data_IF_809148954721
#
_entry.id   IF_809148954721
#
_cell.length_a   1.000
_cell.length_b   1.000
_cell.length_c   1.000
_cell.angle_alpha   90.00
_cell.angle_beta   90.00
_cell.angle_gamma   90.00
#
_symmetry.space_group_name_H-M   'P 1'
#
loop_
_entity.id
_entity.type
_entity.pdbx_description
1 polymer ?
#
# COMPACT_ATOMS: atom_id res chain seq x y z
N UNK A 1 -6.10 -15.78 7.03
CA UNK A 1 -7.26 -14.95 6.92
C UNK A 1 -7.39 -14.69 8.75
N UNK A 2 -7.92 -15.66 9.32
CA UNK A 2 -8.52 -15.63 10.58
C UNK A 2 -7.56 -14.97 11.63
N UNK A 3 -6.19 -15.65 11.66
CA UNK A 3 -5.08 -14.97 12.71
C UNK A 3 -4.92 -13.81 12.54
N UNK A 4 -4.92 -12.97 11.64
CA UNK A 4 -4.51 -11.48 11.41
C UNK A 4 -6.00 -10.50 11.87
N UNK A 5 -6.94 -11.07 12.07
CA UNK A 5 -8.05 -10.41 12.71
C UNK A 5 -8.17 -10.49 14.33
N UNK A 6 -7.71 -11.80 14.82
CA UNK A 6 -7.35 -12.08 15.98
C UNK A 6 -6.52 -10.58 16.61
N UNK A 7 -4.94 -11.04 15.73
CA UNK A 7 -4.19 -10.37 16.40
C UNK A 7 -4.72 -8.80 16.51
N UNK A 8 -5.09 -8.35 15.48
CA UNK A 8 -5.47 -6.88 15.34
C UNK A 8 -6.34 -6.75 16.60
N UNK A 9 -7.28 -7.42 16.73
CA UNK A 9 -8.28 -7.32 18.40
C UNK A 9 -7.57 -7.75 19.36
N UNK A 10 -6.56 -8.18 19.23
CA UNK A 10 -5.67 -8.41 20.72
C UNK A 10 -6.25 -9.01 21.27
N UNK A 11 -7.18 -10.79 20.51
CA UNK A 11 -7.77 -12.28 20.61
C UNK A 11 -8.72 -11.74 21.19
N UNK A 12 -9.67 -10.20 21.15
CA UNK A 12 -10.99 -10.10 21.75
C UNK A 12 -11.69 -10.95 20.76
N UNK A 13 -12.22 -12.29 20.70
CA UNK A 13 -12.57 -13.21 19.61
C UNK A 13 -14.20 -12.65 18.85
N UNK A 14 -14.71 -11.78 19.61
CA UNK A 14 -16.36 -11.37 19.34
C UNK A 14 -16.06 -10.07 18.24
N UNK A 15 -15.34 -9.48 18.79
CA UNK A 15 -14.80 -7.69 17.43
C UNK A 15 -14.05 -8.77 16.52
N UNK A 16 -12.88 -9.76 16.88
CA UNK A 16 -12.25 -10.09 15.42
C UNK A 16 -13.42 -11.12 14.21
N UNK A 17 -14.30 -11.45 14.63
CA UNK A 17 -15.47 -12.20 14.04
C UNK A 17 -16.01 -11.33 13.38
N UNK A 18 -16.24 -10.05 14.17
CA UNK A 18 -17.16 -8.91 13.54
C UNK A 18 -16.28 -8.47 12.59
N UNK A 19 -14.83 -8.18 12.79
CA UNK A 19 -14.52 -7.15 11.55
C UNK A 19 -14.05 -8.66 10.28
N UNK A 20 -14.06 -9.72 10.36
CA UNK A 20 -13.81 -10.75 9.74
C UNK A 20 -14.50 -10.85 8.86
N UNK A 21 -15.68 -11.41 9.43
CA UNK A 21 -17.15 -11.13 8.62
C UNK A 21 -17.53 -9.79 7.63
N UNK A 22 -17.00 -8.44 8.20
CA UNK A 22 -16.91 -7.20 7.35
C UNK A 22 -16.58 -7.39 5.98
N UNK A 23 -14.75 -7.62 6.68
CA UNK A 23 -14.13 -8.38 4.98
C UNK A 23 -14.41 -9.27 4.18
N UNK A 24 -15.02 -10.47 4.66
CA UNK A 24 -15.30 -11.56 3.50
C UNK A 24 -16.03 -10.70 3.04
N UNK A 25 -17.54 -9.78 3.39
CA UNK A 25 -18.80 -9.38 2.56
C UNK A 25 -17.95 -8.74 1.74
N UNK A 26 -17.20 -7.49 2.40
CA UNK A 26 -16.47 -6.23 1.12
C UNK A 26 -15.69 -7.43 0.13
N UNK A 27 -14.53 -8.47 0.19
CA UNK A 27 -14.27 -9.11 -0.45
C UNK A 27 -14.90 -9.64 -1.54
N UNK A 28 -16.06 -10.59 -1.18
CA UNK A 28 -17.21 -10.92 -2.28
C UNK A 28 -17.89 -9.77 -2.81
N UNK A 29 -18.64 -8.45 -2.01
CA UNK A 29 -18.39 -7.19 -3.32
C UNK A 29 -17.77 -6.60 -4.01
N UNK A 30 -16.74 -6.08 -4.00
CA UNK A 30 -15.78 -6.02 -4.34
C UNK A 30 -15.04 -6.89 -5.87
N UNK A 31 -15.51 -8.39 -5.41
CA UNK A 31 -15.03 -9.32 -6.61
C UNK A 31 -13.58 -9.49 -6.68
N UNK A 32 -13.33 -9.24 -5.39
CA UNK A 32 -11.27 -9.92 -5.23
C UNK A 32 -10.78 -10.88 -5.61
N UNK A 33 -11.68 -12.31 -5.88
CA UNK A 33 -11.49 -13.60 -6.50
C UNK A 33 -11.72 -13.30 -8.53
N UNK A 34 -11.84 -11.91 -8.61
CA UNK A 34 -11.70 -11.86 -10.08
C UNK A 34 -10.70 -10.84 -10.70
N UNK A 35 -10.11 -10.25 -9.55
CA UNK A 35 -9.26 -9.28 -10.30
C UNK A 35 -8.10 -10.36 -10.38
N UNK A 36 -7.64 -9.99 -12.05
CA UNK A 36 -6.24 -10.57 -13.17
C UNK A 36 -5.62 -9.39 -13.23
N UNK A 37 -4.37 -9.78 -13.61
CA UNK A 37 -3.39 -9.04 -14.42
C UNK A 37 -3.91 -8.27 -15.47
N UNK A 38 -4.86 -8.98 -16.36
CA UNK A 38 -5.69 -8.38 -17.73
C UNK A 38 -6.75 -7.70 -17.39
N UNK A 39 -7.86 -8.25 -15.76
CA UNK A 39 -8.21 -7.01 -15.86
C UNK A 39 -8.01 -5.85 -15.17
N UNK A 40 -6.94 -5.42 -14.62
CA UNK A 40 -6.00 -3.98 -13.96
C UNK A 40 -5.20 -3.48 -14.91
N UNK A 41 -4.93 -4.11 -16.60
CA UNK A 41 -3.89 -4.36 -16.91
C UNK A 41 -3.45 -2.10 -17.67
N UNK A 42 -4.35 -1.92 -18.21
CA UNK A 42 -4.66 -0.73 -18.47
C UNK A 42 -4.43 0.84 -17.67
N UNK A 43 -4.77 0.61 -16.38
CA UNK A 43 -3.94 1.69 -15.16
C UNK A 43 -2.87 1.20 -14.51
N UNK A 44 -2.62 -0.63 -14.36
CA UNK A 44 -1.38 -0.56 -14.02
C UNK A 44 -0.16 -0.27 -15.51
N UNK A 45 -0.46 -0.11 -16.30
CA UNK A 45 0.46 0.32 -17.78
C UNK A 45 0.63 1.54 -17.49
N UNK A 46 -0.19 2.39 -16.42
CA UNK A 46 0.77 4.37 -16.01
C UNK A 46 1.80 3.71 -15.44
N UNK A 47 1.64 2.93 -14.63
CA UNK A 47 3.54 2.42 -13.71
C UNK A 47 3.28 3.75 -12.75
N UNK A 48 2.08 3.91 -11.93
CA UNK A 48 1.68 4.44 -10.55
C UNK A 48 2.05 3.80 -9.52
N UNK A 49 1.72 2.17 -9.51
CA UNK A 49 2.37 1.40 -8.63
C UNK A 49 2.80 -0.06 -9.40
N UNK A 50 3.67 -0.89 -8.64
CA UNK A 50 3.80 -2.45 -8.96
C UNK A 50 4.34 -3.11 -7.40
N UNK A 51 4.03 -4.31 -7.80
CA UNK A 51 5.02 -4.77 -6.71
C UNK A 51 6.56 -5.25 -7.07
N UNK A 52 7.37 -4.83 -6.41
CA UNK A 52 8.81 -5.24 -6.97
C UNK A 52 9.00 -6.48 -6.82
N UNK A 53 10.22 -7.03 -7.53
CA UNK A 53 9.98 -8.38 -8.01
C UNK A 53 10.61 -9.48 -6.79
N UNK A 54 11.38 -8.65 -6.03
CA UNK A 54 12.49 -8.96 -5.05
C UNK A 54 11.92 -8.18 -3.83
N UNK A 55 12.54 -8.92 -2.54
CA UNK A 55 12.23 -8.86 -1.12
C UNK A 55 13.03 -7.74 -1.00
N UNK A 56 12.50 -7.47 0.11
CA UNK A 56 13.62 -5.78 1.17
C UNK A 56 14.36 -7.01 1.64
N UNK A 57 15.78 -6.55 2.54
CA UNK A 57 16.83 -7.04 3.36
C UNK A 57 15.96 -7.26 4.27
N UNK A 58 15.03 -7.12 4.88
CA UNK A 58 14.41 -7.78 5.88
C UNK A 58 13.18 -8.73 5.19
N UNK A 59 13.85 -9.20 4.69
CA UNK A 59 12.44 -10.36 3.49
C UNK A 59 10.68 -9.90 3.35
N UNK A 60 10.84 -8.95 3.26
CA UNK A 60 9.05 -8.63 3.51
C UNK A 60 9.28 -8.15 1.35
N UNK A 61 8.06 -8.58 0.92
CA UNK A 61 7.72 -8.10 -0.42
C UNK A 61 7.24 -6.50 -0.35
N UNK A 62 7.47 -5.65 -1.13
CA UNK A 62 7.99 -4.30 -1.44
C UNK A 62 6.77 -4.16 -2.58
N UNK A 63 5.64 -3.34 -2.28
CA UNK A 63 4.92 -2.40 -2.97
C UNK A 63 5.17 -1.34 -3.32
N UNK A 64 5.59 -0.72 -4.32
CA UNK A 64 6.20 0.76 -5.00
C UNK A 64 5.06 1.13 -5.41
N UNK A 65 4.78 2.42 -5.40
CA UNK A 65 3.81 3.64 -5.80
C UNK A 65 4.59 4.89 -6.24
N UNK A 66 4.27 5.10 -7.27
CA UNK A 66 4.91 6.43 -8.06
C UNK A 66 3.86 7.69 -7.92
N UNK A 67 4.01 8.45 -6.93
CA UNK A 67 2.96 9.55 -6.32
C UNK A 67 2.66 10.42 -7.90
N UNK A 68 4.00 11.01 -8.04
CA UNK A 68 3.66 11.53 -9.54
C UNK A 68 3.28 11.19 -10.47
N UNK A 69 2.82 10.00 -10.78
CA UNK A 69 2.11 9.39 -12.09
C UNK A 69 0.90 9.00 -11.67
N UNK A 70 0.24 9.43 -10.72
CA UNK A 70 -1.00 9.18 -9.90
C UNK A 70 -2.04 10.53 -10.70
N UNK A 71 -2.54 10.65 -11.59
CA UNK A 71 -4.12 11.67 -11.61
C UNK A 71 -4.66 10.94 -11.82
N UNK A 72 -6.09 12.04 -10.72
CA UNK A 72 -6.97 11.12 -10.41
C UNK A 72 -8.13 11.25 -11.14
N UNK A 73 -8.42 12.85 -12.21
CA UNK A 73 -8.81 12.89 -13.43
C UNK A 73 -8.67 12.03 -14.50
N UNK A 74 -7.63 11.29 -14.82
CA UNK A 74 -6.94 10.67 -16.08
C UNK A 74 -7.82 9.41 -15.86
N UNK A 75 -8.51 8.70 -15.09
CA UNK A 75 -8.56 7.09 -14.58
C UNK A 75 -9.66 6.89 -13.97
N UNK A 76 -10.57 6.08 -13.89
CA UNK A 76 -11.99 6.00 -13.54
C UNK A 76 -11.17 5.57 -11.96
N UNK A 77 -11.70 6.07 -10.79
CA UNK A 77 -11.26 5.92 -9.70
C UNK A 77 -11.51 4.24 -9.17
N UNK A 78 -12.44 3.54 -9.70
CA UNK A 78 -12.69 2.26 -9.52
C UNK A 78 -11.96 1.42 -10.24
N UNK A 79 -11.09 1.66 -11.12
CA UNK A 79 -9.71 0.75 -11.32
C UNK A 79 -8.22 1.30 -10.34
N UNK A 80 -8.35 2.36 -10.40
CA UNK A 80 -7.05 2.67 -9.46
C UNK A 80 -7.41 1.91 -7.74
N UNK A 81 -8.68 1.86 -7.45
CA UNK A 81 -9.11 1.10 -6.35
C UNK A 81 -8.96 -0.73 -6.78
N UNK A 82 -9.38 -1.13 -7.62
CA UNK A 82 -9.07 -2.56 -8.73
C UNK A 82 -7.43 -2.76 -8.49
N UNK A 83 -6.56 -2.06 -9.14
CA UNK A 83 -5.45 -2.22 -8.82
C UNK A 83 -4.45 -2.22 -7.27
N UNK A 84 -4.95 -0.91 -6.65
CA UNK A 84 -4.40 -1.15 -5.31
C UNK A 84 -4.54 -2.30 -4.54
N UNK A 85 -5.96 -2.78 -4.77
CA UNK A 85 -6.28 -4.43 -3.97
C UNK A 85 -5.71 -5.65 -4.55
N UNK A 86 -5.71 -5.50 -6.22
CA UNK A 86 -4.60 -6.32 -6.91
C UNK A 86 -3.00 -6.67 -6.60
N UNK A 87 -2.63 -5.07 -6.09
CA UNK A 87 -1.47 -5.09 -5.91
C UNK A 87 -0.76 -5.69 -4.72
N UNK A 88 -1.81 -5.28 -3.47
CA UNK A 88 -1.83 -5.82 -2.25
C UNK A 88 -2.09 -7.77 -2.53
N UNK A 89 -2.66 -7.67 -2.93
CA UNK A 89 -3.25 -9.56 -2.92
C UNK A 89 -1.88 -9.91 -3.75
N UNK A 90 -1.14 -9.45 -4.76
CA UNK A 90 -0.02 -9.76 -4.84
C UNK A 90 0.97 -9.98 -4.54
N UNK A 91 1.28 -8.55 -3.49
CA UNK A 91 2.66 -8.55 -2.60
C UNK A 91 1.93 -9.28 -1.76
N UNK A 92 1.28 -9.76 -1.27
CA UNK A 92 0.97 -10.71 -0.09
C UNK A 92 0.96 -12.13 -0.04
N UNK A 93 0.90 -13.02 -1.91
CA UNK A 93 1.15 -14.13 -2.09
C UNK A 93 2.70 -14.28 -2.68
N UNK A 94 3.55 -13.25 -2.46
CA UNK A 94 4.55 -13.57 -2.24
C UNK A 94 5.60 -13.36 -1.01
N UNK A 95 4.98 -13.11 0.07
CA UNK A 95 5.62 -13.41 1.74
C UNK A 95 6.15 -14.77 1.57
N UNK A 96 7.05 -14.76 1.93
CA UNK A 96 7.85 -15.90 2.96
C UNK A 96 7.29 -16.71 3.95
N UNK A 97 7.47 -17.72 4.10
CA UNK A 97 6.98 -18.21 5.47
C UNK A 97 7.26 -17.50 6.51
N UNK A 98 6.56 -17.87 7.65
CA UNK A 98 6.93 -17.08 8.66
C UNK A 98 7.45 -15.71 8.48
N UNK A 99 6.67 -14.68 7.34
CA UNK A 99 7.15 -13.63 7.15
C UNK A 99 5.21 -13.04 7.18
N UNK A 100 4.88 -12.10 7.14
CA UNK A 100 3.15 -11.42 7.61
C UNK A 100 3.18 -10.15 6.82
N UNK A 101 4.05 -9.21 6.90
CA UNK A 101 3.93 -7.80 6.56
C UNK A 101 4.62 -7.34 5.23
N UNK A 102 4.01 -6.86 4.55
CA UNK A 102 4.75 -6.01 3.40
C UNK A 102 5.07 -4.47 3.69
N UNK A 103 6.16 -4.00 3.06
CA UNK A 103 6.28 -2.64 3.21
C UNK A 103 5.62 -2.20 1.55
N UNK A 104 5.68 -0.85 1.75
CA UNK A 104 4.71 0.52 1.10
C UNK A 104 5.89 1.13 0.51
N UNK A 105 6.67 1.04 -0.45
CA UNK A 105 7.87 2.47 -0.78
C UNK A 105 6.74 3.61 -1.79
N UNK A 106 6.18 4.62 -1.04
CA UNK A 106 5.59 5.91 -1.53
C UNK A 106 6.61 6.72 -2.09
N UNK A 107 7.40 6.80 -3.17
CA UNK A 107 7.71 7.73 -4.25
C UNK A 107 6.86 8.69 -4.16
N UNK A 108 7.34 10.16 -3.43
CA UNK A 108 7.11 11.40 -3.64
C UNK A 108 7.83 12.06 -4.52
N UNK A 109 8.78 11.92 -5.19
CA UNK A 109 9.42 12.47 -6.03
C UNK A 109 8.79 13.15 -7.06
N UNK A 110 8.85 14.48 -7.70
CA UNK A 110 7.75 15.15 -8.49
C UNK A 110 6.11 15.01 -8.04
N UNK A 111 5.99 14.98 -7.01
CA UNK A 111 4.66 14.91 -6.63
C UNK A 111 3.93 16.32 -6.80
N UNK A 112 3.29 17.19 -7.28
CA UNK A 112 2.45 18.11 -7.28
C UNK A 112 0.89 17.78 -7.04
N UNK A 113 0.25 19.00 -6.53
CA UNK A 113 -1.25 19.35 -6.65
C UNK A 113 -2.26 18.71 -7.12
N UNK A 114 -2.25 17.98 -8.45
CA UNK A 114 -2.55 17.59 -9.17
C UNK A 114 -2.65 15.98 -9.24
N UNK A 115 -1.68 15.76 -8.39
CA UNK A 115 -1.35 14.29 -7.64
C UNK A 115 -2.50 14.09 -6.58
N UNK A 116 -3.20 15.62 -6.02
CA UNK A 116 -3.87 14.90 -4.51
C UNK A 116 -4.67 14.14 -4.91
N UNK A 117 -5.30 13.24 -4.20
CA UNK A 117 -6.35 12.48 -3.73
C UNK A 117 -6.85 11.69 -2.80
N UNK A 118 -7.83 12.72 -2.12
CA UNK A 118 -7.79 12.32 -0.55
C UNK A 118 -9.22 11.39 -0.79
N UNK A 119 -9.87 11.33 -1.27
CA UNK A 119 -11.07 9.99 -1.66
C UNK A 119 -10.13 9.11 -1.86
N UNK A 120 -9.31 8.57 -2.72
CA UNK A 120 -8.67 7.23 -2.74
C UNK A 120 -7.43 6.99 -1.41
N UNK A 121 -7.20 8.40 -1.31
CA UNK A 121 -6.69 7.77 0.18
C UNK A 121 -7.13 7.48 1.48
N UNK A 122 -8.49 7.61 1.60
CA UNK A 122 -9.22 7.51 2.94
C UNK A 122 -9.43 6.00 2.16
N UNK A 123 -9.59 5.58 0.73
CA UNK A 123 -10.27 4.03 0.46
C UNK A 123 -8.76 3.30 0.43
N UNK A 124 -7.66 3.69 0.29
CA UNK A 124 -6.32 3.18 0.71
C UNK A 124 -5.96 2.77 2.49
N UNK A 125 -6.51 3.54 3.17
CA UNK A 125 -6.92 3.28 4.69
C UNK A 125 -7.63 2.28 5.12
N UNK A 126 -8.78 2.73 4.38
CA UNK A 126 -10.17 1.61 4.80
C UNK A 126 -9.65 0.36 3.84
N UNK A 127 -8.99 -0.14 2.95
CA UNK A 127 -7.97 -1.55 2.95
C UNK A 127 -7.52 -2.03 3.56
N UNK A 128 -6.57 -1.18 4.10
CA UNK A 128 -5.58 -1.83 5.15
C UNK A 128 -6.23 -1.79 6.89
N UNK A 129 -7.04 -0.81 7.06
CA UNK A 129 -7.76 -0.86 8.46
C UNK A 129 -9.04 -2.24 8.56
N UNK A 130 -9.60 -1.96 7.65
CA UNK A 130 -10.84 -3.17 7.95
C UNK A 130 -10.20 -4.33 7.02
N UNK A 131 -9.69 -4.17 6.11
CA UNK A 131 -10.15 -5.92 5.02
C UNK A 131 -8.36 -6.28 5.26
N UNK A 132 -7.60 -5.51 5.38
CA UNK A 132 -6.14 -6.14 5.27
C UNK A 132 -5.41 -6.04 6.71
N UNK A 133 -5.74 -6.64 8.07
CA UNK A 133 -5.56 -5.36 9.34
C UNK A 133 -4.00 -6.65 9.52
N UNK A 134 -3.31 -5.88 10.09
CA UNK A 134 -1.62 -6.45 10.44
C UNK A 134 -0.75 -6.87 9.18
N UNK A 135 -1.25 -6.45 7.95
CA UNK A 135 -0.22 -6.64 6.71
C UNK A 135 0.13 -5.65 6.03
N UNK A 136 0.68 -4.34 6.78
CA UNK A 136 1.43 -3.21 6.56
C UNK A 136 2.75 -3.51 7.67
N UNK A 137 4.07 -3.39 7.09
CA UNK A 137 5.09 -3.49 8.38
C UNK A 137 5.58 -1.84 8.50
N UNK A 138 5.60 -1.30 7.55
CA UNK A 138 5.85 -0.16 7.11
C UNK A 138 5.59 0.78 6.14
N UNK A 139 5.27 2.10 5.89
CA UNK A 139 5.16 3.01 4.96
C UNK A 139 6.48 3.48 4.99
N UNK A 140 6.91 4.03 3.87
CA UNK A 140 8.22 5.17 3.37
C UNK A 140 7.89 5.91 2.54
N UNK A 141 7.47 7.72 3.39
CA UNK A 141 6.94 8.33 2.55
C UNK A 141 8.45 8.93 1.68
N UNK A 142 8.95 8.68 0.27
CA UNK A 142 10.08 8.92 0.05
C UNK A 142 10.33 10.68 -0.65
N UNK A 143 11.09 11.74 -0.05
CA UNK A 143 11.53 12.44 -0.64
C UNK A 143 10.34 13.10 -0.70
N UNK A 144 9.32 13.78 0.17
CA UNK A 144 8.34 14.62 0.13
C UNK A 144 8.26 15.35 0.11
N UNK A 145 8.00 16.37 -0.95
CA UNK A 145 7.67 18.13 -1.25
C UNK A 145 7.42 18.52 -0.52
N UNK A 146 7.06 20.00 -0.21
CA UNK A 146 6.66 20.87 0.51
C UNK A 146 5.53 20.61 0.38
N UNK A 147 4.86 20.52 -0.74
CA UNK A 147 3.59 20.54 -1.14
C UNK A 147 2.92 19.48 -0.51
N UNK A 148 3.31 18.68 -0.35
CA UNK A 148 2.51 17.30 0.49
C UNK A 148 2.11 17.29 2.14
N UNK A 149 3.18 18.39 2.68
CA UNK A 149 2.82 18.59 4.24
C UNK A 149 1.20 19.03 4.18
N UNK A 150 0.49 20.05 3.86
CA UNK A 150 -0.98 20.30 4.27
C UNK A 150 -1.81 18.80 3.75
N UNK A 151 -1.13 17.97 2.73
CA UNK A 151 -2.25 16.86 2.04
C UNK A 151 -2.21 15.48 3.47
N UNK A 152 -0.55 15.41 3.72
CA UNK A 152 -0.61 14.92 5.07
C UNK A 152 -1.07 15.27 6.33
N UNK A 153 -1.09 16.43 6.65
CA UNK A 153 -1.67 17.03 7.90
C UNK A 153 -3.50 16.62 7.91
N UNK A 154 -4.05 16.69 6.87
CA UNK A 154 -5.22 15.69 6.86
C UNK A 154 -5.09 14.63 6.53
N UNK A 155 -4.48 14.06 6.50
CA UNK A 155 -4.37 12.00 6.15
C UNK A 155 -4.17 11.47 7.24
N UNK A 156 -2.79 12.23 8.19
CA UNK A 156 -2.60 11.65 9.45
C UNK A 156 -3.35 11.21 10.22
N UNK A 157 -4.63 12.24 10.80
CA UNK A 157 -5.77 11.33 11.86
C UNK A 157 -6.37 10.61 11.13
N UNK A 158 -7.12 10.06 10.05
CA UNK A 158 -7.54 9.17 9.41
C UNK A 158 -6.85 7.46 9.30
N UNK A 159 -5.16 7.65 9.61
CA UNK A 159 -4.49 6.54 9.82
C UNK A 159 -4.51 5.69 11.40
N UNK A 160 -5.57 6.82 12.58
CA UNK A 160 -5.10 6.19 13.47
C UNK A 160 -3.71 5.76 14.02
N UNK A 161 -4.34 4.10 14.36
CA UNK A 161 -2.93 3.73 14.67
C UNK A 161 -1.81 3.10 14.44
N UNK A 162 -2.14 3.26 12.61
CA UNK A 162 -1.07 3.33 11.27
C UNK A 162 -0.38 4.04 11.83
N UNK A 163 -0.54 5.40 11.48
CA UNK A 163 0.25 6.81 11.40
C UNK A 163 2.12 6.26 12.24
N UNK A 164 2.04 5.03 13.09
CA UNK A 164 3.34 4.70 13.64
C UNK A 164 4.10 4.19 12.59
N UNK A 165 3.28 3.59 11.48
CA UNK A 165 4.06 2.78 10.92
C UNK A 165 4.75 3.97 9.52
N UNK A 166 4.35 5.01 9.04
CA UNK A 166 4.70 5.90 8.53
C UNK A 166 6.39 6.48 8.95
N UNK A 167 6.94 5.95 8.23
CA UNK A 167 8.65 7.19 8.32
C UNK A 167 8.92 7.99 6.85
N UNK A 168 9.22 9.30 6.93
CA UNK A 168 9.66 9.90 5.85
C UNK A 168 11.15 9.63 6.19
N UNK A 169 11.76 9.32 4.67
CA UNK A 169 12.92 9.39 4.72
C UNK A 169 13.17 9.77 3.23
N UNK A 170 14.55 9.68 2.46
CA UNK A 170 15.47 10.31 1.72
C UNK A 170 15.21 9.05 0.43
N UNK A 171 15.47 8.79 -0.48
CA UNK A 171 15.23 7.86 -1.42
C UNK A 171 16.90 7.21 -1.27
N UNK A 172 17.97 7.83 -0.85
CA UNK A 172 19.53 7.28 -0.33
C UNK A 172 19.53 6.62 0.48
N UNK A 173 18.17 6.53 1.64
CA UNK A 173 17.99 6.15 2.87
C UNK A 173 17.44 4.78 3.03
N UNK A 174 16.22 5.44 1.99
CA UNK A 174 15.90 3.72 1.05
C UNK A 174 16.91 2.94 0.35
N UNK A 175 17.52 3.21 -0.36
CA UNK A 175 18.47 2.37 -1.25
C UNK A 175 19.41 1.74 0.13
N UNK A 176 20.05 2.62 1.13
CA UNK A 176 20.74 1.65 1.86
C UNK A 176 20.62 0.75 2.69
N UNK A 177 19.26 1.22 3.26
CA UNK A 177 18.27 0.62 4.18
C UNK A 177 17.55 -0.75 3.99
N UNK A 178 17.19 -0.63 2.69
CA UNK A 178 15.88 -1.97 2.57
C UNK A 178 16.48 -2.20 0.94
N UNK A 179 17.80 -1.89 0.47
CA UNK A 179 17.94 -2.82 -0.79
C UNK A 179 19.44 -3.16 -0.79
N UNK A 180 20.15 -3.86 -1.38
CA UNK A 180 21.55 -4.25 -1.60
C UNK A 180 21.76 -3.47 -3.40
N UNK A 181 22.32 -3.34 -3.51
CA UNK A 181 22.83 -2.83 -5.28
C UNK A 181 22.17 -3.75 -6.32
N UNK A 182 21.82 -5.03 -6.07
CA UNK A 182 21.25 -5.87 -6.44
C UNK A 182 20.05 -6.07 -7.11
N UNK A 183 19.40 -6.04 -5.52
CA UNK A 183 17.56 -5.97 -5.88
C UNK A 183 17.14 -4.45 -6.00
N UNK A 184 17.91 -3.51 -6.15
CA UNK A 184 17.19 -1.78 -5.87
C UNK A 184 15.79 -1.74 -7.04
N UNK A 185 15.14 -1.07 -6.98
CA UNK A 185 13.87 -0.87 -7.43
C UNK A 185 14.70 -0.03 -8.21
N UNK A 186 13.92 0.28 -9.84
CA UNK A 186 14.67 1.16 -10.95
C UNK A 186 14.27 2.60 -10.47
N UNK A 187 13.38 2.98 -10.11
CA UNK A 187 13.16 4.26 -9.74
C UNK A 187 14.26 5.01 -8.55
N UNK A 188 15.44 3.67 -7.87
CA UNK A 188 16.29 4.24 -7.04
C UNK A 188 17.48 3.87 -7.39
N UNK A 189 18.17 3.65 -9.02
CA UNK A 189 19.28 3.29 -9.69
C UNK A 189 20.02 4.45 -9.64
N UNK A 190 19.57 6.07 -10.17
CA UNK A 190 20.17 7.02 -10.48
C UNK A 190 20.26 8.06 -9.12
#
# INVERSE_FOLDING_TARGET
>A
MILWFLKDRKFYVKEAVKKLTKAIKWRKDFNVAELTEEAVKDVAQTGKAYVHDFLDIYGRPVLMVVASKHFPEAQDPKDDERLCVFLVEKALSMLPTGKEQMVVIVDLRGFGTENADLKYLTFLFDVFYYYYPKRLGEVLFVDAPFVFKPIWQIAKPLLKSYASLVRFCSAEEVRKEYFTDKNLPPNFRD
#
